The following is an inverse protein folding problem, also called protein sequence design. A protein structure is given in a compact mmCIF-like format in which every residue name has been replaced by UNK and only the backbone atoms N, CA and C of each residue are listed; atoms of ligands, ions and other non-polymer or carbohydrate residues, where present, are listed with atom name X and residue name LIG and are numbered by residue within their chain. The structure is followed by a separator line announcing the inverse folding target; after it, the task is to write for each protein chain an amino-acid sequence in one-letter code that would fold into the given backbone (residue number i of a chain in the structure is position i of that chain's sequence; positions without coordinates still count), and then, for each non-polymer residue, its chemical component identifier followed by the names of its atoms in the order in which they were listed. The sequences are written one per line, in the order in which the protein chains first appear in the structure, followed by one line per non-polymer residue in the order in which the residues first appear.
data_IF_923638635150
#
_entry.id   IF_923638635150
#
_cell.length_a   1.000
_cell.length_b   1.000
_cell.length_c   1.000
_cell.angle_alpha   90.00
_cell.angle_beta   90.00
_cell.angle_gamma   90.00
#
_symmetry.space_group_name_H-M   'P 1'
#
loop_
_entity.id
_entity.type
_entity.pdbx_description
1 polymer ?
#
# COMPACT_ATOMS: atom_id res chain seq x y z
N UNK A 1 -2.04 6.25 -9.05
CA UNK A 1 -2.08 6.77 -8.15
C UNK A 1 -4.00 6.64 -7.54
N UNK A 2 -4.09 6.42 -6.72
CA UNK A 2 -5.44 6.36 -6.04
C UNK A 2 -5.40 7.49 -4.41
N UNK A 3 -5.86 8.42 -5.10
CA UNK A 3 -6.08 9.67 -3.87
C UNK A 3 -7.53 10.29 -3.75
N UNK A 4 -8.36 9.82 -2.86
CA UNK A 4 -9.50 9.59 -2.40
C UNK A 4 -9.70 9.68 -1.32
N UNK A 5 -8.87 10.86 -0.84
CA UNK A 5 -9.07 11.55 0.63
C UNK A 5 -9.46 9.96 1.75
N UNK A 6 -9.13 8.63 2.15
CA UNK A 6 -9.15 7.56 2.99
C UNK A 6 -10.33 6.84 2.67
N UNK A 7 -10.38 6.76 1.61
CA UNK A 7 -11.24 5.46 0.80
C UNK A 7 -10.54 4.80 -0.25
N UNK A 8 -9.41 4.62 -0.20
CA UNK A 8 -8.58 3.74 -0.76
C UNK A 8 -8.91 2.33 -0.75
N UNK A 9 -9.19 1.75 0.06
CA UNK A 9 -9.99 0.61 0.23
C UNK A 9 -11.28 -0.06 -0.40
N UNK A 10 -11.94 0.91 -0.50
CA UNK A 10 -13.38 1.15 -1.05
C UNK A 10 -13.07 0.98 -2.58
N UNK A 11 -12.67 1.49 -2.86
CA UNK A 11 -12.25 1.98 -4.48
C UNK A 11 -11.66 0.08 -4.73
N UNK A 12 -10.65 -0.07 -4.21
CA UNK A 12 -9.49 -1.48 -4.50
C UNK A 12 -10.66 -2.68 -4.19
N UNK A 13 -11.90 -2.42 -3.31
CA UNK A 13 -13.07 -3.60 -3.10
C UNK A 13 -13.75 -3.95 -4.80
N UNK A 14 -13.86 -2.25 -5.15
CA UNK A 14 -15.06 -2.27 -6.81
C UNK A 14 -13.72 -3.07 -7.60
N UNK A 15 -12.24 -3.47 -7.74
CA UNK A 15 -11.56 -4.44 -8.68
C UNK A 15 -11.97 -6.00 -8.89
N UNK A 16 -12.31 -6.11 -10.33
CA UNK A 16 -12.39 -7.25 -10.03
C UNK A 16 -11.11 -8.57 -10.24
N UNK A 17 -10.64 -7.61 -10.54
CA UNK A 17 -9.08 -8.27 -11.33
C UNK A 17 -7.99 -7.38 -11.09
N UNK A 18 -6.45 -7.92 -11.23
CA UNK A 18 -5.41 -7.25 -10.54
C UNK A 18 -5.04 -6.31 -11.34
N UNK A 19 -4.42 -4.94 -10.83
CA UNK A 19 -4.16 -4.30 -12.10
C UNK A 19 -2.48 -4.20 -11.93
N UNK A 20 -1.57 -3.79 -12.82
CA UNK A 20 -0.80 -4.30 -12.95
C UNK A 20 0.51 -3.27 -12.05
N UNK A 21 -0.03 -1.55 -11.72
CA UNK A 21 0.73 -0.97 -11.01
C UNK A 21 -0.13 -0.26 -10.39
N UNK A 22 -0.37 0.25 -9.03
CA UNK A 22 -0.97 1.26 -8.34
C UNK A 22 -0.11 1.68 -6.88
N UNK A 23 -0.90 2.95 -6.56
CA UNK A 23 -0.31 3.49 -5.40
C UNK A 23 -1.41 3.63 -4.40
N UNK A 24 -1.65 3.76 -2.98
CA UNK A 24 -2.59 4.42 -2.44
C UNK A 24 -1.82 4.76 -1.05
N UNK A 25 -2.17 5.99 -0.64
CA UNK A 25 -1.86 6.32 0.93
C UNK A 25 -1.93 5.67 2.00
N UNK A 26 -0.36 5.94 2.65
CA UNK A 26 -0.99 5.38 4.34
C UNK A 26 -0.75 6.58 4.85
N UNK A 27 -1.53 6.49 6.38
CA UNK A 27 -1.68 7.56 7.41
C UNK A 27 -1.73 7.15 8.63
N UNK A 28 -0.39 7.16 9.15
CA UNK A 28 -0.74 6.52 10.51
C UNK A 28 -1.10 6.44 11.66
N UNK A 29 -2.44 7.53 11.56
CA UNK A 29 -3.27 7.25 12.39
C UNK A 29 -4.24 7.08 12.15
N UNK A 30 -5.04 6.45 10.85
CA UNK A 30 -5.38 5.83 10.28
C UNK A 30 -5.32 4.11 9.49
N UNK A 31 -3.89 3.77 10.05
CA UNK A 31 -3.28 2.61 8.81
C UNK A 31 -4.23 1.37 9.03
N UNK A 32 -5.38 1.37 9.51
CA UNK A 32 -6.69 0.18 9.47
C UNK A 32 -6.65 0.50 7.76
N UNK A 33 -6.71 1.35 7.29
CA UNK A 33 -6.73 1.46 6.14
C UNK A 33 -6.01 1.13 4.33
N UNK A 34 -4.91 1.31 4.83
CA UNK A 34 -3.79 0.50 4.30
C UNK A 34 -3.92 -0.75 4.67
N UNK A 35 -4.17 -0.87 5.50
CA UNK A 35 -4.12 -2.73 6.15
C UNK A 35 -5.09 -3.63 5.25
N UNK A 36 -6.82 -2.46 5.36
CA UNK A 36 -7.58 -3.46 4.04
C UNK A 36 -7.28 -3.39 3.10
N UNK A 37 -6.43 -2.57 1.98
CA UNK A 37 -6.27 -2.20 0.83
C UNK A 37 -5.01 -3.33 0.73
N UNK A 38 -4.03 -3.49 1.15
CA UNK A 38 -3.00 -4.46 1.40
C UNK A 38 -3.90 -6.08 1.20
N UNK A 39 -4.95 -6.38 2.23
CA UNK A 39 -5.59 -7.64 2.44
C UNK A 39 -6.38 -7.71 1.31
N UNK A 40 -7.03 -6.18 0.39
CA UNK A 40 -7.60 -6.45 -1.15
C UNK A 40 -6.75 -6.69 -2.53
N UNK A 41 -5.43 -6.63 -2.32
CA UNK A 41 -4.71 -6.72 -3.12
C UNK A 41 -4.22 -8.16 -2.90
N UNK A 42 -3.97 -8.49 -1.85
CA UNK A 42 -3.52 -9.73 -1.66
C UNK A 42 -4.16 -11.39 -2.03
N UNK A 43 -5.95 -10.81 -2.15
CA UNK A 43 -6.73 -11.02 -2.80
C UNK A 43 -7.09 -11.03 -4.59
N UNK A 44 -6.43 -9.86 -4.71
CA UNK A 44 -6.46 -10.22 -5.98
C UNK A 44 -5.23 -10.72 -6.90
N UNK A 45 -4.69 -10.98 -6.22
CA UNK A 45 -3.23 -11.62 -6.99
C UNK A 45 -1.87 -11.58 -6.31
N UNK A 46 -0.36 -11.50 -6.99
CA UNK A 46 0.66 -11.60 -6.08
C UNK A 46 0.87 -10.54 -6.28
N UNK A 47 1.74 -9.81 -5.65
CA UNK A 47 1.95 -8.42 -5.55
C UNK A 47 3.58 -8.28 -4.45
N UNK A 48 3.90 -7.25 -4.87
CA UNK A 48 5.50 -6.72 -4.40
C UNK A 48 5.30 -5.73 -3.93
N UNK A 49 5.45 -4.66 -3.28
CA UNK A 49 5.56 -3.40 -2.31
C UNK A 49 6.95 -2.54 -2.29
N UNK A 50 6.96 -1.47 -2.10
CA UNK A 50 8.11 -0.31 -1.84
C UNK A 50 7.02 0.71 -1.15
N UNK A 51 7.95 1.97 -0.40
CA UNK A 51 7.11 3.30 0.02
C UNK A 51 7.58 4.25 -0.34
N UNK A 52 7.92 5.36 -0.04
CA UNK A 52 7.74 6.85 0.20
C UNK A 52 6.97 7.43 1.12
N UNK A 53 8.15 8.06 2.11
CA UNK A 53 7.70 8.91 2.91
C UNK A 53 7.72 10.21 2.90
N UNK A 54 6.17 11.11 3.20
CA UNK A 54 5.72 12.11 2.61
C UNK A 54 5.58 12.05 1.10
N UNK A 55 6.18 13.29 0.75
CA UNK A 55 6.19 13.84 -0.98
C UNK A 55 7.98 13.35 -1.40
N UNK A 56 8.50 12.82 -0.73
CA UNK A 56 10.36 12.54 -1.05
C UNK A 56 10.33 11.43 -2.20
N UNK A 57 9.18 10.92 -2.90
CA UNK A 57 9.32 10.52 -3.51
C UNK A 57 10.49 9.64 -4.29
N UNK A 58 11.24 9.43 -2.98
CA UNK A 58 12.32 7.83 -2.47
C UNK A 58 11.48 6.74 -2.32
N UNK A 59 12.49 5.84 -2.76
CA UNK A 59 11.94 4.08 -2.16
C UNK A 59 12.80 4.23 -1.06
N UNK A 60 12.24 3.55 0.25
CA UNK A 60 12.97 3.52 1.47
C UNK A 60 13.17 1.59 1.34
N UNK A 61 13.04 0.85 0.21
CA UNK A 61 13.75 -0.44 0.38
C UNK A 61 14.37 -0.39 -1.64
N UNK A 62 15.51 -0.93 -1.48
CA UNK A 62 16.66 -1.10 -2.52
C UNK A 62 15.68 -2.15 -3.20
N UNK A 63 15.20 -3.37 -2.45
CA UNK A 63 14.51 -4.45 -2.97
C UNK A 63 12.97 -4.09 -2.99
N UNK A 64 11.99 -4.51 -3.66
CA UNK A 64 10.49 -4.67 -3.10
C UNK A 64 10.30 -5.89 -2.42
N UNK A 65 9.14 -5.60 -1.35
CA UNK A 65 9.26 -6.40 0.26
C UNK A 65 7.61 -7.00 -0.36
N UNK A 66 7.51 -8.69 -0.05
CA UNK A 66 6.57 -9.30 -0.04
C UNK A 66 5.35 -8.27 0.73
N UNK A 67 4.07 -8.84 0.95
CA UNK A 67 3.08 -8.54 1.11
C UNK A 67 2.95 -8.46 2.83
N UNK A 68 3.60 -9.53 3.49
CA UNK A 68 3.91 -9.98 4.81
C UNK A 68 4.83 -8.47 5.61
N UNK A 69 6.19 -8.70 4.81
CA UNK A 69 6.72 -7.46 5.42
C UNK A 69 6.25 -6.28 5.26
N UNK A 70 5.34 -5.46 4.20
CA UNK A 70 4.72 -4.36 3.82
C UNK A 70 3.60 -4.25 5.12
N UNK A 71 2.90 -5.25 5.04
CA UNK A 71 1.62 -5.28 6.62
C UNK A 71 2.61 -5.14 7.74
N UNK A 72 3.90 -6.05 7.86
CA UNK A 72 4.27 -5.76 9.43
C UNK A 72 5.23 -3.84 9.53
N UNK A 73 5.10 -3.74 8.22
CA UNK A 73 5.71 -1.90 8.24
C UNK A 73 4.33 -1.41 8.77
N UNK A 74 3.72 -1.80 7.94
CA UNK A 74 2.44 -0.86 8.22
C UNK A 74 1.83 -0.97 9.72
N UNK A 75 2.04 -2.55 10.18
CA UNK A 75 1.29 -2.78 11.84
C UNK A 75 2.15 -1.54 12.87
N UNK A 76 3.48 -1.47 12.59
CA UNK A 76 4.66 -1.10 13.61
C UNK A 76 4.51 0.37 13.75
N UNK A 77 3.99 1.29 12.63
CA UNK A 77 3.59 2.44 12.44
C UNK A 77 2.71 3.41 13.91
N UNK A 78 3.44 4.19 14.69
CA UNK A 78 2.96 4.29 15.42
C UNK A 78 2.57 5.77 14.81
N UNK A 79 1.77 6.84 15.83
CA UNK A 79 0.75 7.87 14.99
C UNK A 79 1.80 9.09 14.96
N UNK A 80 3.16 9.74 15.36
CA UNK A 80 3.74 10.47 15.49
C UNK A 80 4.81 10.29 13.84
N UNK A 81 4.79 9.36 13.38
CA UNK A 81 5.50 8.83 12.37
C UNK A 81 4.96 9.78 11.13
N UNK A 82 5.56 9.95 9.76
CA UNK A 82 5.03 10.60 8.69
C UNK A 82 4.28 9.82 7.70
N UNK A 83 2.94 10.23 7.28
CA UNK A 83 2.47 9.41 5.82
C UNK A 83 3.19 9.14 4.68
N UNK A 84 2.51 8.96 4.01
CA UNK A 84 3.15 8.66 2.18
C UNK A 84 2.22 7.51 1.63
N UNK A 85 2.97 7.11 0.35
CA UNK A 85 2.32 6.36 -0.59
C UNK A 85 2.86 4.72 -0.34
N UNK A 86 2.03 4.03 -0.48
CA UNK A 86 2.49 2.58 -0.32
C UNK A 86 2.30 2.23 -2.16
N UNK A 87 3.19 1.79 -2.63
CA UNK A 87 3.21 1.11 -3.98
C UNK A 87 2.95 -0.49 -4.33
N UNK A 88 2.13 -0.73 -5.03
CA UNK A 88 2.24 -2.32 -5.46
C UNK A 88 2.35 -2.80 -6.62
N UNK A 89 3.35 -3.32 -7.22
CA UNK A 89 3.76 -3.93 -8.21
C UNK A 89 3.03 -5.68 -8.71
N UNK A 90 2.21 -5.77 -9.72
CA UNK A 90 1.66 -7.18 -10.01
C UNK A 90 2.61 -7.85 -10.29
N UNK A 91 3.03 -9.28 -9.73
CA UNK A 91 3.62 -9.93 -10.21
C UNK A 91 2.60 -10.90 -11.25
N UNK A 92 2.83 -10.48 -13.03
CA UNK A 92 2.54 -11.34 -13.76
C UNK A 92 3.03 -12.86 -13.92
N UNK A 93 2.57 -13.77 -13.11
CA UNK A 93 3.00 -15.32 -13.52
C UNK A 93 2.48 -15.73 -14.93
#
# INVERSE_FOLDING_TARGET
KIDVEGFEAEVLRGLSRPIAVLSFEYVPATKDVALACLARLQALGTYEFNWSIGETHRWQRTEWVTIEEMRHFVQQLTVDENSGDIYARHLKT
#
